data_IF_407572066700
#
_entry.id   IF_407572066700
#
_cell.length_a   1.000
_cell.length_b   1.000
_cell.length_c   1.000
_cell.angle_alpha   90.00
_cell.angle_beta   90.00
_cell.angle_gamma   90.00
#
_symmetry.space_group_name_H-M   'P 1'
#
loop_
_entity.id
_entity.type
_entity.pdbx_description
1 polymer ?
#
# COMPACT_ATOMS: atom_id res chain seq x y z
N UNK A 1 -6.13 14.56 -26.21
CA UNK A 1 -6.29 14.14 -24.57
C UNK A 1 -6.52 12.76 -24.76
N UNK A 2 -5.45 12.33 -23.72
CA UNK A 2 -5.75 10.59 -23.45
C UNK A 2 -7.14 10.06 -22.10
N UNK A 3 -7.56 9.58 -22.28
CA UNK A 3 -8.72 8.86 -21.12
C UNK A 3 -7.99 7.68 -20.58
N UNK A 4 -7.84 8.26 -19.03
CA UNK A 4 -7.17 6.92 -18.70
C UNK A 4 -8.06 6.75 -17.27
N UNK A 5 -8.53 5.57 -17.05
CA UNK A 5 -9.75 5.31 -16.09
C UNK A 5 -9.05 4.58 -14.95
N UNK A 6 -9.07 5.26 -13.99
CA UNK A 6 -8.43 5.00 -12.76
C UNK A 6 -9.32 4.33 -11.63
N UNK A 7 -9.20 3.36 -10.54
CA UNK A 7 -9.91 2.56 -9.92
C UNK A 7 -9.41 2.88 -8.98
N UNK A 8 -10.30 2.96 -7.79
CA UNK A 8 -9.70 3.26 -6.25
C UNK A 8 -11.36 2.20 -5.62
N UNK A 9 -10.80 1.29 -4.18
CA UNK A 9 -11.58 0.69 -3.74
C UNK A 9 -11.57 0.63 -2.50
N UNK A 10 -10.94 1.87 -1.73
CA UNK A 10 -10.33 2.07 -0.47
C UNK A 10 -9.63 3.43 -0.48
N UNK A 11 -9.62 3.82 0.62
CA UNK A 11 -9.15 4.76 1.52
C UNK A 11 -7.22 4.58 1.50
N UNK A 12 -7.02 3.41 1.47
CA UNK A 12 -5.62 3.64 1.07
C UNK A 12 -5.29 3.41 -0.11
N UNK A 13 -6.10 2.96 -1.21
CA UNK A 13 -5.74 3.01 -2.25
C UNK A 13 -5.91 4.83 -3.18
N UNK A 14 -6.85 5.64 -2.26
CA UNK A 14 -7.20 6.87 -2.78
C UNK A 14 -6.05 7.48 -2.42
N UNK A 15 -5.05 6.94 -1.26
CA UNK A 15 -4.15 7.86 -0.38
C UNK A 15 -2.99 7.93 -1.65
N UNK A 16 -2.79 6.82 -2.31
CA UNK A 16 -1.98 6.49 -2.83
C UNK A 16 -1.91 6.96 -4.41
N UNK A 17 -3.58 7.23 -4.82
CA UNK A 17 -3.58 7.72 -6.22
C UNK A 17 -3.93 9.47 -6.14
N UNK A 18 -4.10 9.75 -4.84
CA UNK A 18 -4.52 11.23 -4.51
C UNK A 18 -3.41 11.94 -5.66
N UNK A 19 -2.09 11.71 -5.74
CA UNK A 19 -1.07 12.89 -5.86
C UNK A 19 -1.12 12.34 -8.04
N UNK A 20 -1.13 11.11 -8.30
CA UNK A 20 -0.84 10.70 -9.82
C UNK A 20 -2.29 11.22 -10.43
N UNK A 21 -3.65 11.13 -9.19
CA UNK A 21 -4.71 11.72 -10.01
C UNK A 21 -4.55 13.20 -10.21
N UNK A 22 -3.72 14.10 -9.17
CA UNK A 22 -3.51 15.31 -8.89
C UNK A 22 -2.89 16.08 -10.52
N UNK A 23 -1.46 15.29 -10.57
CA UNK A 23 -0.60 15.61 -11.44
C UNK A 23 -1.43 15.34 -13.39
N UNK A 24 -2.28 14.08 -13.19
CA UNK A 24 -2.62 13.89 -14.32
C UNK A 24 -3.98 14.92 -15.03
N UNK A 25 -4.98 15.51 -13.62
CA UNK A 25 -5.76 16.67 -13.97
C UNK A 25 -5.15 17.79 -14.19
N UNK A 26 -3.86 17.96 -14.26
CA UNK A 26 -3.40 19.08 -14.31
C UNK A 26 -2.73 19.00 -15.88
N UNK A 27 -2.36 17.76 -16.24
CA UNK A 27 -1.43 17.42 -17.42
C UNK A 27 -2.74 17.87 -18.80
N UNK A 28 -2.15 18.74 -19.67
CA UNK A 28 -3.18 19.08 -20.76
C UNK A 28 -3.27 17.86 -21.52
N UNK A 29 -2.84 16.61 -21.79
CA UNK A 29 -2.65 15.78 -22.91
C UNK A 29 -3.78 14.13 -22.12
N UNK A 30 -3.91 14.92 -20.88
CA UNK A 30 -3.99 13.46 -20.03
C UNK A 30 -6.06 14.16 -19.74
N UNK A 31 -7.21 13.09 -19.38
CA UNK A 31 -8.20 12.80 -18.88
C UNK A 31 -8.34 11.81 -18.16
N UNK A 32 -7.76 11.83 -16.17
CA UNK A 32 -8.19 11.41 -15.35
C UNK A 32 -10.14 10.79 -15.29
N UNK A 33 -10.50 9.73 -15.42
CA UNK A 33 -11.95 9.48 -15.18
C UNK A 33 -11.74 8.18 -14.12
N UNK A 34 -12.41 8.61 -12.71
CA UNK A 34 -12.08 8.06 -11.34
C UNK A 34 -13.49 7.19 -11.50
N UNK A 35 -13.12 5.55 -11.07
CA UNK A 35 -13.90 4.75 -10.90
C UNK A 35 -14.29 4.05 -9.37
N UNK A 36 -15.39 4.39 -8.79
CA UNK A 36 -14.83 4.24 -7.21
C UNK A 36 -15.46 3.42 -6.35
N UNK A 37 -15.33 1.95 -6.29
CA UNK A 37 -15.70 0.89 -5.84
C UNK A 37 -15.37 0.43 -4.30
N UNK A 38 -16.34 -0.54 -3.95
CA UNK A 38 -15.32 -1.06 -2.56
C UNK A 38 -16.06 -0.95 -1.12
N UNK A 39 -14.60 -0.61 -0.39
CA UNK A 39 -15.16 -0.22 0.60
C UNK A 39 -15.27 1.70 0.70
N UNK A 40 -15.26 2.20 -0.15
CA UNK A 40 -15.06 3.84 -0.30
C UNK A 40 -16.84 3.90 -0.25
N UNK A 41 -17.73 2.71 -0.97
CA UNK A 41 -19.19 3.34 -0.32
C UNK A 41 -19.77 2.42 0.12
N UNK A 42 -19.52 1.95 1.27
CA UNK A 42 -19.80 1.41 2.63
C UNK A 42 -19.66 2.27 4.08
N UNK A 43 -20.90 2.55 4.56
CA UNK A 43 -21.47 3.30 5.26
C UNK A 43 -20.53 2.35 6.88
N UNK A 44 -20.46 1.30 6.80
CA UNK A 44 -19.65 0.66 7.77
C UNK A 44 -17.93 0.55 7.60
N UNK A 45 -17.35 0.87 6.53
CA UNK A 45 -16.05 1.72 6.38
C UNK A 45 -15.93 3.28 6.42
N UNK A 46 -16.86 3.86 6.78
CA UNK A 46 -16.73 5.39 7.09
C UNK A 46 -17.14 5.69 6.13
N UNK A 47 -18.29 5.24 4.60
CA UNK A 47 -18.29 6.00 3.33
C UNK A 47 -17.19 6.98 2.92
N UNK A 48 -15.98 6.53 2.69
CA UNK A 48 -15.04 7.42 2.59
C UNK A 48 -15.26 8.00 0.91
N UNK A 49 -15.97 7.87 -0.20
CA UNK A 49 -16.19 8.70 -1.42
C UNK A 49 -16.32 9.62 -0.98
N UNK A 50 -16.50 10.48 -0.16
CA UNK A 50 -17.11 11.60 0.52
C UNK A 50 -15.72 12.49 0.33
N UNK A 51 -14.69 11.75 1.01
CA UNK A 51 -13.27 12.96 1.19
C UNK A 51 -12.88 12.74 -0.05
N UNK A 52 -13.24 11.91 -1.51
CA UNK A 52 -12.75 12.05 -2.66
C UNK A 52 -13.44 12.96 -3.28
N UNK A 53 -14.78 13.47 -3.01
CA UNK A 53 -15.78 14.56 -3.78
C UNK A 53 -15.09 15.85 -2.67
N UNK A 54 -14.61 15.89 -1.43
CA UNK A 54 -14.87 16.71 -0.95
C UNK A 54 -12.90 17.24 -1.20
N UNK A 55 -12.06 16.81 -1.47
CA UNK A 55 -10.69 16.53 -2.45
C UNK A 55 -10.84 17.23 -3.98
N UNK A 56 -12.02 17.11 -4.74
CA UNK A 56 -12.40 18.23 -5.74
C UNK A 56 -12.25 17.08 -6.98
N UNK A 57 -11.69 15.68 -7.09
CA UNK A 57 -12.22 14.86 -7.90
C UNK A 57 -13.42 14.43 -8.34
N UNK A 58 -13.64 14.56 -9.95
CA UNK A 58 -14.93 13.92 -10.45
C UNK A 58 -15.07 12.54 -10.25
N UNK A 59 -16.24 11.97 -9.89
CA UNK A 59 -16.34 10.62 -10.04
C UNK A 59 -17.37 10.45 -10.75
N UNK A 60 -16.34 9.71 -11.85
CA UNK A 60 -17.30 8.98 -13.19
C UNK A 60 -18.34 8.03 -12.82
N UNK A 61 -18.25 7.15 -12.56
CA UNK A 61 -18.44 5.89 -11.92
C UNK A 61 -18.79 5.56 -10.22
N UNK A 62 -19.77 4.90 -9.58
CA UNK A 62 -19.71 4.59 -8.20
C UNK A 62 -20.05 3.14 -8.02
N UNK A 63 -19.45 1.87 -8.30
CA UNK A 63 -19.81 0.74 -8.03
C UNK A 63 -20.32 0.20 -6.83
N UNK A 64 -21.58 -0.14 -6.16
CA UNK A 64 -21.55 -0.74 -5.18
C UNK A 64 -21.45 -2.51 -5.50
N UNK A 65 -20.54 -3.21 -4.84
CA UNK A 65 -20.00 -4.57 -5.25
C UNK A 65 -20.00 -5.33 -3.91
N UNK A 66 -19.52 -4.51 -2.88
CA UNK A 66 -18.83 -5.32 -1.53
C UNK A 66 -19.90 -5.74 -1.00
N UNK A 67 -20.08 -7.12 -0.90
CA UNK A 67 -21.04 -7.63 0.27
C UNK A 67 -20.63 -7.77 1.57
N UNK A 68 -21.51 -7.17 2.35
CA UNK A 68 -21.34 -7.55 3.83
C UNK A 68 -21.17 -9.21 4.49
N UNK A 69 -20.15 -8.98 4.23
CA UNK A 69 -19.61 -10.58 4.47
C UNK A 69 -18.08 -10.86 4.62
N UNK A 70 -17.65 -11.35 5.95
CA UNK A 70 -16.46 -10.89 6.34
C UNK A 70 -15.62 -13.06 6.17
N UNK A 71 -15.87 -13.61 4.78
CA UNK A 71 -15.50 -14.48 4.77
C UNK A 71 -15.08 -14.88 3.61
N UNK A 72 -14.13 -15.64 3.02
CA UNK A 72 -13.12 -16.11 1.78
C UNK A 72 -14.18 -16.40 0.90
N UNK A 73 -15.49 -16.64 0.91
CA UNK A 73 -16.41 -16.59 -0.11
C UNK A 73 -16.88 -15.25 -0.35
N UNK A 74 -17.27 -14.26 0.23
CA UNK A 74 -16.96 -13.30 0.14
C UNK A 74 -16.92 -12.49 -0.65
N UNK A 75 -14.94 -12.38 -0.06
CA UNK A 75 -14.64 -11.83 -0.89
C UNK A 75 -14.47 -12.36 -2.82
N UNK A 76 -14.13 -13.58 -2.55
CA UNK A 76 -14.73 -14.00 -3.91
C UNK A 76 -15.72 -13.71 -5.21
N UNK A 77 -16.92 -13.22 -4.24
CA UNK A 77 -18.24 -13.17 -4.78
C UNK A 77 -17.80 -11.99 -5.27
N UNK A 78 -17.41 -10.60 -3.91
CA UNK A 78 -17.28 -9.44 -4.19
C UNK A 78 -16.49 -9.21 -5.97
N UNK A 79 -15.43 -10.01 -5.81
CA UNK A 79 -14.71 -10.42 -7.06
C UNK A 79 -15.66 -10.13 -8.19
N UNK A 80 -16.27 -11.46 -8.30
CA UNK A 80 -17.54 -11.37 -9.15
C UNK A 80 -18.58 -10.16 -9.85
N UNK A 81 -18.96 -9.79 -8.74
CA UNK A 81 -20.05 -8.89 -8.50
C UNK A 81 -19.14 -7.76 -9.30
N UNK A 82 -17.93 -6.98 -9.00
CA UNK A 82 -17.14 -6.08 -9.51
C UNK A 82 -17.47 -6.50 -11.06
N UNK A 83 -16.73 -7.54 -11.23
CA UNK A 83 -16.14 -7.69 -12.57
C UNK A 83 -17.36 -7.84 -13.33
N UNK A 84 -18.55 -7.92 -13.31
CA UNK A 84 -19.82 -7.63 -13.80
C UNK A 84 -20.42 -6.42 -14.30
N UNK A 85 -20.29 -5.40 -12.91
CA UNK A 85 -20.33 -3.98 -13.18
C UNK A 85 -19.36 -3.62 -13.82
N UNK A 86 -17.66 -3.80 -13.73
CA UNK A 86 -16.97 -3.04 -14.27
C UNK A 86 -17.17 -3.17 -15.97
N UNK A 87 -17.15 -4.30 -16.23
CA UNK A 87 -17.59 -5.15 -17.96
C UNK A 87 -18.57 -3.97 -18.58
N UNK A 88 -19.43 -3.60 -18.23
CA UNK A 88 -20.01 -2.86 -18.19
C UNK A 88 -19.51 -0.88 -18.47
N UNK A 89 -19.71 -0.48 -17.54
CA UNK A 89 -18.89 0.46 -16.97
C UNK A 89 -17.38 0.92 -18.52
N UNK A 90 -16.46 -0.22 -18.43
CA UNK A 90 -15.08 -0.06 -19.25
C UNK A 90 -15.93 -0.30 -20.11
N UNK A 91 -16.55 -0.56 -21.05
CA UNK A 91 -17.22 -0.73 -22.32
C UNK A 91 -17.95 0.29 -23.02
N UNK A 92 -18.44 0.87 -21.74
CA UNK A 92 -19.06 2.37 -21.97
C UNK A 92 -18.06 3.46 -22.24
N UNK A 93 -17.11 3.41 -21.34
CA UNK A 93 -16.06 4.57 -21.19
C UNK A 93 -15.10 4.28 -22.10
N UNK A 94 -14.91 3.02 -22.64
CA UNK A 94 -13.72 3.00 -23.66
C UNK A 94 -12.21 3.95 -23.35
N UNK A 95 -11.56 3.73 -22.29
CA UNK A 95 -10.73 4.40 -22.14
C UNK A 95 -9.71 3.76 -23.31
N UNK A 96 -8.28 4.65 -23.12
CA UNK A 96 -7.43 4.30 -23.61
C UNK A 96 -6.26 3.37 -22.68
N UNK A 97 -6.45 3.57 -21.40
CA UNK A 97 -5.80 3.28 -20.84
C UNK A 97 -6.51 2.43 -19.10
N UNK A 98 -6.42 1.76 -18.34
CA UNK A 98 -6.95 1.66 -17.30
C UNK A 98 -5.88 1.22 -16.23
N UNK A 99 -5.48 2.17 -15.20
CA UNK A 99 -4.74 2.67 -13.85
C UNK A 99 -5.19 1.55 -13.23
N UNK A 100 -4.51 1.16 -12.53
CA UNK A 100 -5.12 0.11 -11.31
C UNK A 100 -3.38 0.05 -10.55
N UNK A 101 -3.63 -0.09 -9.20
CA UNK A 101 -2.64 0.21 -7.76
C UNK A 101 -2.55 -0.73 -6.83
N UNK A 102 -1.36 -1.11 -6.31
CA UNK A 102 -1.28 -2.44 -5.05
C UNK A 102 -1.54 -3.32 -5.49
N UNK A 103 -2.34 -3.88 -5.25
CA UNK A 103 -2.62 -5.55 -4.45
C UNK A 103 -3.48 -6.30 -3.69
N UNK A 104 -4.69 -4.87 -3.63
CA UNK A 104 -6.13 -5.81 -3.63
C UNK A 104 -6.68 -6.43 -4.40
N UNK A 105 -7.14 -7.65 -4.00
CA UNK A 105 -7.92 -9.03 -4.24
C UNK A 105 -9.17 -8.07 -5.79
N UNK A 106 -9.61 -6.95 -5.22
CA UNK A 106 -10.61 -6.26 -5.66
C UNK A 106 -10.22 -5.78 -7.44
N UNK A 107 -8.65 -5.32 -7.40
CA UNK A 107 -7.90 -4.61 -8.52
C UNK A 107 -8.12 -6.00 -9.39
N UNK A 108 -8.53 -7.02 -9.19
CA UNK A 108 -8.81 -8.29 -10.19
C UNK A 108 -9.82 -7.82 -10.74
N UNK A 109 -10.99 -7.15 -10.36
CA UNK A 109 -12.20 -7.13 -11.23
C UNK A 109 -11.91 -6.06 -12.24
N UNK A 110 -11.17 -5.40 -12.40
CA UNK A 110 -11.25 -4.27 -13.60
C UNK A 110 -10.17 -5.04 -14.29
N UNK A 111 -9.02 -5.69 -14.21
CA UNK A 111 -8.43 -6.20 -14.74
C UNK A 111 -8.55 -7.29 -15.41
N UNK A 112 -10.04 -8.36 -15.04
CA UNK A 112 -10.27 -9.11 -15.96
C UNK A 112 -11.40 -8.49 -16.84
N UNK A 113 -11.92 -7.80 -16.79
CA UNK A 113 -13.10 -7.31 -17.30
C UNK A 113 -11.87 -6.34 -18.62
N UNK A 114 -10.79 -5.40 -18.12
CA UNK A 114 -9.90 -4.71 -19.36
C UNK A 114 -9.91 -5.45 -20.10
N UNK A 115 -8.56 -7.03 -19.82
CA UNK A 115 -8.79 -7.87 -20.51
C UNK A 115 -9.29 -8.26 -21.44
N UNK A 116 -10.45 -8.59 -20.81
CA UNK A 116 -11.42 -9.07 -22.16
C UNK A 116 -11.88 -8.10 -23.12
N UNK A 117 -11.85 -6.86 -22.94
CA UNK A 117 -12.44 -5.65 -23.22
C UNK A 117 -11.20 -5.11 -24.27
N UNK A 118 -10.14 -5.72 -24.53
CA UNK A 118 -8.96 -5.29 -24.48
C UNK A 118 -8.41 -3.60 -24.96
N UNK A 119 -8.42 -3.60 -23.61
CA UNK A 119 -8.14 -1.87 -23.10
C UNK A 119 -6.70 -2.29 -22.15
N UNK A 120 -5.59 -1.54 -22.66
CA UNK A 120 -4.59 -1.43 -22.11
C UNK A 120 -4.34 -1.27 -20.25
N UNK A 121 -3.46 -1.69 -19.70
CA UNK A 121 -3.32 -1.46 -18.35
C UNK A 121 -2.10 -1.01 -17.88
N UNK A 122 -1.92 -0.20 -16.91
CA UNK A 122 -1.05 0.62 -16.11
C UNK A 122 -1.00 -0.24 -14.69
N UNK A 123 -0.29 -0.05 -14.44
CA UNK A 123 -0.15 -1.26 -12.48
C UNK A 123 0.84 0.16 -11.94
N UNK A 124 0.78 0.56 -10.91
CA UNK A 124 1.08 1.19 -10.15
C UNK A 124 1.63 0.53 -8.31
N UNK A 125 3.19 0.24 -8.27
CA UNK A 125 3.81 -0.84 -7.51
C UNK A 125 3.80 -2.34 -7.57
N UNK A 126 3.76 -2.51 -8.88
CA UNK A 126 3.73 -3.80 -9.19
C UNK A 126 5.39 -3.84 -9.11
N UNK A 127 5.52 -5.21 -8.81
CA UNK A 127 7.07 -5.69 -8.61
C UNK A 127 6.91 -5.92 -7.16
N UNK A 128 6.67 -5.44 -6.39
CA UNK A 128 6.73 -5.19 -4.96
C UNK A 128 6.70 -6.77 -4.35
N UNK A 129 7.27 -7.18 -3.02
CA UNK A 129 6.92 -7.68 -2.54
C UNK A 129 6.00 -8.07 -0.97
N UNK A 130 5.49 -9.09 -0.90
CA UNK A 130 4.32 -9.50 0.88
C UNK A 130 4.27 -10.85 0.62
N UNK A 131 5.29 -11.87 1.40
CA UNK A 131 5.60 -13.22 0.80
C UNK A 131 4.65 -13.11 2.16
N UNK A 132 4.00 -12.90 3.04
CA UNK A 132 3.15 -13.33 4.73
C UNK A 132 1.81 -12.94 3.90
N UNK A 133 1.39 -12.42 2.95
CA UNK A 133 -0.05 -12.02 2.19
C UNK A 133 -0.83 -12.52 0.91
N UNK A 134 -1.58 -12.77 0.87
CA UNK A 134 -2.26 -13.07 -0.31
C UNK A 134 -2.34 -11.97 -1.16
N UNK A 135 -2.41 -10.83 -0.68
CA UNK A 135 -2.05 -9.43 -2.02
C UNK A 135 -0.85 -9.61 -3.14
N UNK A 136 0.70 -10.52 -2.31
CA UNK A 136 1.73 -11.14 -2.93
C UNK A 136 1.18 -11.66 -4.62
N UNK A 137 0.22 -12.36 -4.17
CA UNK A 137 -0.36 -13.21 -5.92
C UNK A 137 -1.05 -12.31 -6.26
N UNK A 138 -1.44 -11.54 -6.14
CA UNK A 138 -2.94 -10.84 -6.79
C UNK A 138 -1.80 -9.46 -7.20
N UNK A 139 -0.96 -9.28 -6.72
CA UNK A 139 -0.03 -8.07 -7.01
C UNK A 139 0.87 -8.46 -8.10
N UNK A 140 0.96 -9.99 -8.77
CA UNK A 140 2.17 -10.44 -9.20
C UNK A 140 1.03 -10.66 -10.69
N UNK A 141 0.18 -11.44 -10.30
CA UNK A 141 -0.92 -11.20 -11.28
C UNK A 141 -1.12 -10.29 -12.36
N UNK A 142 -1.42 -9.20 -11.46
CA UNK A 142 -2.11 -7.86 -11.99
C UNK A 142 -0.32 -7.15 -12.84
N UNK A 143 0.57 -7.28 -12.33
CA UNK A 143 1.94 -6.86 -12.78
C UNK A 143 1.82 -7.68 -14.77
N UNK A 144 1.20 -9.02 -13.95
CA UNK A 144 1.67 -9.72 -15.59
C UNK A 144 0.59 -9.72 -16.63
N UNK A 145 -0.47 -9.08 -16.27
CA UNK A 145 -1.66 -8.05 -16.82
C UNK A 145 -2.02 -7.24 -17.66
N UNK A 146 -0.98 -6.15 -16.43
CA UNK A 146 -0.51 -4.72 -17.23
C UNK A 146 0.48 -4.81 -18.10
N UNK A 147 0.48 -3.49 -18.79
CA UNK A 147 0.91 -2.99 -19.86
C UNK A 147 1.84 -1.68 -20.03
N UNK A 148 2.14 -1.19 -18.70
CA UNK A 148 2.86 -0.51 -18.53
C UNK A 148 2.70 -0.55 -16.58
N UNK A 149 4.38 -0.82 -16.21
CA UNK A 149 4.37 -0.82 -14.66
C UNK A 149 5.50 0.22 -14.53
N UNK A 150 4.43 1.08 -12.95
CA UNK A 150 5.25 1.99 -12.15
C UNK A 150 5.34 1.87 -11.03
N UNK A 151 6.94 1.35 -10.79
CA UNK A 151 7.81 0.59 -9.54
C UNK A 151 8.25 1.21 -9.19
N UNK A 152 8.45 0.90 -7.38
CA UNK A 152 9.11 2.32 -6.38
C UNK A 152 10.26 2.08 -6.42
N UNK A 153 10.86 0.32 -6.50
CA UNK A 153 12.14 0.68 -6.44
C UNK A 153 13.16 -0.29 -7.55
N UNK A 154 14.08 -0.25 -7.33
CA UNK A 154 15.29 -0.73 -8.62
C UNK A 154 15.01 -2.12 -8.65
N UNK A 155 14.50 -3.16 -7.33
CA UNK A 155 14.42 -4.09 -7.04
C UNK A 155 13.05 -5.27 -7.62
N UNK A 156 12.01 -4.09 -7.36
CA UNK A 156 10.92 -4.12 -8.02
C UNK A 156 11.01 -4.00 -9.43
N UNK A 157 11.74 -3.29 -10.42
CA UNK A 157 11.84 -2.91 -11.72
C UNK A 157 12.69 -4.75 -12.31
N UNK A 158 13.65 -4.52 -11.65
CA UNK A 158 14.45 -5.96 -11.71
C UNK A 158 12.92 -7.02 -11.94
N UNK A 159 12.28 -7.48 -10.63
CA UNK A 159 11.43 -8.42 -10.72
C UNK A 159 10.71 -8.52 -11.82
N UNK A 160 9.87 -7.17 -11.90
CA UNK A 160 9.19 -7.21 -13.12
C UNK A 160 9.93 -6.99 -14.64
N UNK A 161 10.84 -6.89 -14.59
CA UNK A 161 11.62 -7.62 -15.95
C UNK A 161 12.12 -9.25 -15.67
N UNK A 162 12.54 -9.75 -14.73
CA UNK A 162 12.55 -11.09 -14.91
C UNK A 162 11.19 -11.37 -15.19
N UNK A 163 9.90 -11.12 -14.84
CA UNK A 163 8.69 -11.73 -14.76
C UNK A 163 8.18 -11.52 -16.45
N UNK A 164 9.50 -11.37 -17.28
CA UNK A 164 9.57 -11.37 -18.82
C UNK A 164 8.70 -10.14 -19.55
N UNK A 165 8.89 -8.57 -18.78
CA UNK A 165 7.97 -7.35 -18.99
C UNK A 165 9.19 -6.91 -20.09
N UNK A 166 8.97 -6.30 -21.00
CA UNK A 166 9.88 -5.32 -22.00
C UNK A 166 10.45 -4.49 -20.92
N UNK A 167 11.70 -3.87 -21.10
CA UNK A 167 11.60 -3.07 -20.46
C UNK A 167 11.67 -1.81 -20.23
N UNK A 168 11.05 -1.08 -21.78
CA UNK A 168 10.34 0.20 -21.74
C UNK A 168 8.92 0.39 -21.38
N UNK A 169 8.64 -0.32 -21.02
CA UNK A 169 7.42 -0.80 -19.80
C UNK A 169 7.51 -0.26 -18.12
N UNK A 170 8.80 -0.38 -18.20
CA UNK A 170 8.78 -0.84 -16.85
C UNK A 170 9.56 0.94 -16.50
N UNK A 171 8.99 1.50 -15.99
CA UNK A 171 9.14 2.66 -15.39
C UNK A 171 9.14 2.99 -13.21
N UNK A 172 10.19 3.36 -13.15
CA UNK A 172 11.01 3.79 -12.08
C UNK A 172 10.17 4.97 -11.47
N UNK A 173 9.18 5.03 -10.75
CA UNK A 173 8.68 6.37 -10.32
C UNK A 173 8.86 6.67 -8.79
N UNK A 174 8.96 5.73 -8.06
CA UNK A 174 8.93 5.85 -6.95
C UNK A 174 7.75 5.36 -5.92
N UNK A 175 7.48 5.52 -4.98
CA UNK A 175 6.00 5.37 -4.18
C UNK A 175 5.41 6.30 -4.10
N UNK A 176 3.71 6.28 -5.06
CA UNK A 176 3.51 7.72 -4.44
C UNK A 176 2.93 8.31 -3.44
N UNK A 177 2.66 7.02 -2.30
CA UNK A 177 2.34 8.00 -1.12
C UNK A 177 3.43 8.76 -0.57
N UNK A 178 4.71 8.82 -1.01
CA UNK A 178 5.93 9.40 -0.27
C UNK A 178 5.49 11.53 -1.32
N UNK A 179 4.74 11.37 -2.02
CA UNK A 179 4.15 12.54 -2.77
C UNK A 179 3.38 13.33 -1.62
N UNK A 180 3.03 13.06 -0.48
CA UNK A 180 2.14 13.49 0.23
C UNK A 180 3.20 14.22 1.23
N UNK A 181 3.80 13.95 1.30
CA UNK A 181 5.61 14.79 2.35
C UNK A 181 5.56 15.69 1.86
N UNK A 182 5.91 15.53 0.22
CA UNK A 182 6.83 16.92 -0.79
C UNK A 182 5.54 17.94 -1.47
N UNK A 183 4.49 17.64 -1.76
CA UNK A 183 3.34 18.38 -2.11
C UNK A 183 2.15 18.88 -1.29
N UNK A 184 2.04 17.51 0.24
CA UNK A 184 0.80 17.90 0.67
C UNK A 184 1.12 18.94 1.70
N UNK A 185 0.19 19.77 2.59
CA UNK A 185 0.37 20.28 3.96
C UNK A 185 -0.06 19.01 5.22
N UNK A 186 1.42 19.29 5.65
CA UNK A 186 1.09 18.33 7.02
C UNK A 186 0.19 19.07 7.86
N UNK A 187 -0.59 18.39 9.16
CA UNK A 187 -1.44 18.40 10.08
C UNK A 187 -0.37 19.54 10.87
N UNK A 188 -0.77 20.08 11.42
CA UNK A 188 -0.28 21.02 12.64
C UNK A 188 -0.37 20.50 14.38
N UNK A 189 0.38 20.84 15.38
CA UNK A 189 0.87 19.61 16.27
C UNK A 189 -0.97 20.46 16.93
N UNK A 190 -1.52 21.08 16.75
CA UNK A 190 -2.84 21.45 17.47
C UNK A 190 -3.75 20.50 16.96
N UNK A 191 -4.12 20.28 15.54
CA UNK A 191 -4.93 19.72 14.72
C UNK A 191 -4.86 18.05 15.06
N UNK A 192 -2.87 17.80 15.08
CA UNK A 192 -2.92 16.30 15.57
C UNK A 192 -3.47 15.78 16.59
N UNK A 193 -3.44 16.32 17.82
CA UNK A 193 -3.47 16.36 19.09
C UNK A 193 -5.21 16.55 19.27
N UNK A 194 -5.90 17.24 18.20
CA UNK A 194 -7.40 17.13 18.26
C UNK A 194 -7.77 16.06 18.21
N UNK A 195 -6.84 15.42 16.90
CA UNK A 195 -7.17 13.96 15.98
C UNK A 195 -7.09 13.00 17.04
N UNK A 196 -6.01 12.73 17.67
CA UNK A 196 -5.43 11.76 18.50
C UNK A 196 -5.98 11.99 19.90
N UNK A 197 -6.35 12.78 20.47
CA UNK A 197 -6.69 13.38 21.89
C UNK A 197 -4.87 13.37 22.94
N UNK A 198 -4.43 13.18 22.24
CA UNK A 198 -3.05 13.56 23.11
C UNK A 198 -1.77 14.48 22.90
N UNK A 199 -1.20 14.92 23.07
CA UNK A 199 0.26 15.10 22.85
C UNK A 199 1.09 14.43 21.83
N UNK A 200 1.51 14.19 20.73
CA UNK A 200 2.45 13.77 20.27
C UNK A 200 3.72 14.02 20.25
N UNK A 201 4.97 13.30 20.65
CA UNK A 201 6.17 14.24 20.73
C UNK A 201 7.11 13.33 20.05
N UNK A 202 8.61 13.02 20.63
CA UNK A 202 9.80 12.51 20.31
C UNK A 202 9.81 11.26 21.35
N UNK A 203 8.98 11.33 22.04
CA UNK A 203 8.52 10.00 22.73
C UNK A 203 7.62 9.36 22.58
N UNK A 204 6.77 9.23 21.88
CA UNK A 204 5.34 8.82 21.08
C UNK A 204 5.77 7.86 20.79
N UNK A 205 5.74 6.64 20.45
CA UNK A 205 5.60 5.01 20.06
C UNK A 205 4.52 5.29 19.12
N UNK A 206 4.54 5.00 17.83
CA UNK A 206 3.36 4.52 17.20
C UNK A 206 3.44 2.84 16.87
N UNK A 207 2.03 2.52 16.62
CA UNK A 207 2.05 1.04 16.61
C UNK A 207 1.15 0.79 15.43
N UNK A 208 1.35 -0.23 14.16
CA UNK A 208 0.50 -0.05 12.99
C UNK A 208 1.21 -1.51 12.46
N UNK A 209 -0.26 -2.08 13.46
CA UNK A 209 0.11 -3.79 13.05
C UNK A 209 -1.39 -4.48 12.55
N UNK A 210 -0.82 -5.48 11.76
CA UNK A 210 -2.21 -5.93 10.37
C UNK A 210 -2.02 -7.41 11.17
N UNK A 211 -3.50 -8.02 10.46
CA UNK A 211 -2.86 -9.70 10.43
C UNK A 211 -1.96 -10.04 9.79
N UNK A 212 -1.62 -11.33 9.65
CA UNK A 212 -0.64 -12.09 8.73
C UNK A 212 -1.59 -13.29 7.82
N UNK A 213 -2.08 -12.84 6.99
CA UNK A 213 -3.03 -13.54 5.86
C UNK A 213 -3.17 -14.61 5.82
N UNK A 214 -1.75 -15.37 5.42
CA UNK A 214 -1.58 -16.54 5.31
C UNK A 214 -1.16 -17.38 6.53
N UNK A 215 -0.66 -16.80 7.57
CA UNK A 215 -0.96 -17.89 9.19
C UNK A 215 -1.82 -18.52 9.34
N UNK A 216 -2.16 -19.77 10.37
CA UNK A 216 -3.24 -20.15 10.78
C UNK A 216 -3.67 -19.59 11.99
N UNK A 217 -2.56 -18.62 12.70
CA UNK A 217 -2.84 -17.77 13.65
C UNK A 217 -2.70 -16.40 13.07
N UNK A 218 -3.60 -15.48 12.44
CA UNK A 218 -3.51 -14.43 11.85
C UNK A 218 -3.06 -13.22 13.29
N UNK A 219 -2.95 -13.42 14.44
CA UNK A 219 -3.17 -12.39 15.35
C UNK A 219 -1.96 -13.13 16.52
N UNK A 220 -0.59 -13.78 15.98
CA UNK A 220 0.43 -14.25 17.08
C UNK A 220 1.50 -13.17 17.14
N UNK A 221 1.80 -12.57 16.62
CA UNK A 221 2.45 -11.14 16.11
C UNK A 221 2.32 -10.25 17.54
N UNK A 222 0.92 -9.92 17.42
CA UNK A 222 -0.23 -9.17 18.06
C UNK A 222 0.27 -9.34 20.13
N UNK A 223 0.26 -10.91 20.48
CA UNK A 223 0.10 -10.88 21.58
C UNK A 223 1.90 -10.31 22.80
N UNK A 224 2.58 -11.16 21.48
CA UNK A 224 4.08 -10.21 21.77
C UNK A 224 4.53 -8.80 21.65
N UNK A 225 3.90 -8.13 20.91
CA UNK A 225 4.11 -6.33 20.50
C UNK A 225 3.49 -6.17 22.13
N UNK A 226 2.27 -6.77 22.57
CA UNK A 226 1.57 -5.92 23.96
C UNK A 226 2.49 -5.98 25.08
N UNK A 227 2.83 -7.33 24.81
CA UNK A 227 3.95 -7.67 26.22
C UNK A 227 5.02 -7.00 25.70
N UNK A 228 5.43 -6.39 24.78
CA UNK A 228 6.49 -5.30 24.81
C UNK A 228 6.75 -3.89 24.76
N UNK A 229 5.30 -3.40 24.63
CA UNK A 229 5.00 -2.30 25.07
C UNK A 229 4.59 -1.82 26.76
N UNK A 230 3.94 -2.54 27.11
CA UNK A 230 3.78 -2.88 28.66
C UNK A 230 5.34 -2.41 29.34
N UNK A 231 6.45 -2.98 28.49
CA UNK A 231 7.41 -2.93 29.36
C UNK A 231 8.16 -1.53 28.87
N UNK A 232 7.83 -1.03 27.81
CA UNK A 232 8.65 0.22 26.85
C UNK A 232 8.30 1.60 28.17
N UNK A 233 7.05 1.41 28.48
CA UNK A 233 6.89 3.02 29.38
C UNK A 233 6.47 3.65 28.51
N UNK A 234 6.09 3.83 27.44
CA UNK A 234 6.44 5.45 26.86
C UNK A 234 4.76 5.61 26.02
N UNK A 235 4.09 6.55 25.84
CA UNK A 235 3.05 7.32 24.78
C UNK A 235 3.14 6.37 23.69
N UNK A 236 1.78 5.72 23.23
CA UNK A 236 1.52 5.12 22.18
C UNK A 236 0.36 5.59 21.57
N UNK A 237 0.37 5.33 20.77
CA UNK A 237 -0.62 5.89 19.90
C UNK A 237 -0.94 4.61 18.70
N UNK A 238 -1.42 3.81 18.58
CA UNK A 238 -2.20 2.69 17.82
C UNK A 238 -3.13 3.01 16.52
N UNK A 239 -2.41 2.77 14.82
CA UNK A 239 -2.89 3.08 14.00
C UNK A 239 -3.92 1.97 13.43
N UNK A 240 -4.87 2.39 12.92
CA UNK A 240 -5.48 0.87 11.92
C UNK A 240 -6.27 1.47 11.05
N UNK A 241 -5.51 0.99 9.83
CA UNK A 241 -6.66 2.28 8.56
C UNK A 241 -7.25 1.51 7.93
N UNK A 242 -7.78 -0.06 8.10
CA UNK A 242 -8.32 -0.98 7.24
C UNK A 242 -8.88 -2.19 8.24
N UNK A 243 -10.24 -2.41 8.13
CA UNK A 243 -10.51 -3.34 8.44
C UNK A 243 -10.66 -4.84 7.49
N UNK A 244 -9.71 -5.21 7.36
CA UNK A 244 -8.62 -6.33 7.20
C UNK A 244 -9.26 -7.69 8.19
N UNK A 245 -9.14 -9.10 7.14
CA UNK A 245 -9.94 -10.43 8.05
C UNK A 245 -8.93 -10.37 9.51
N UNK A 246 -9.76 -10.73 10.27
CA UNK A 246 -8.39 -10.65 11.82
C UNK A 246 -8.49 -9.12 12.61
N UNK A 247 -8.65 -8.21 11.89
CA UNK A 247 -8.60 -6.92 12.48
C UNK A 247 -9.50 -6.11 13.40
N UNK A 248 -10.97 -6.73 13.30
CA UNK A 248 -11.08 -6.62 14.66
C UNK A 248 -10.61 -6.99 16.16
N UNK A 249 -9.96 -8.40 15.92
CA UNK A 249 -9.48 -8.97 17.16
C UNK A 249 -8.48 -8.04 17.72
N UNK A 250 -7.35 -7.72 16.56
CA UNK A 250 -6.45 -6.85 17.07
C UNK A 250 -6.66 -5.64 17.13
N UNK A 251 -8.06 -4.77 16.81
CA UNK A 251 -8.79 -3.71 17.71
C UNK A 251 -9.16 -3.63 18.57
N UNK A 252 -9.87 -4.85 19.02
CA UNK A 252 -9.96 -5.09 20.22
C UNK A 252 -9.27 -5.02 21.23
N UNK A 253 -8.10 -5.86 20.99
CA UNK A 253 -6.88 -6.15 22.19
C UNK A 253 -6.33 -4.43 22.58
N UNK A 254 -6.18 -4.13 21.39
CA UNK A 254 -5.80 -2.48 21.46
C UNK A 254 -6.66 -1.65 22.32
N UNK A 255 -7.76 -1.86 21.89
CA UNK A 255 -8.31 -1.02 22.84
C UNK A 255 -8.72 -1.32 24.22
N UNK A 256 -8.77 -2.64 24.72
CA UNK A 256 -8.80 -2.96 26.44
C UNK A 256 -6.97 -2.70 26.58
N UNK A 257 -5.94 -2.32 25.64
CA UNK A 257 -4.88 -1.91 26.28
C UNK A 257 -5.01 -0.95 26.28
N UNK A 258 -5.22 -0.07 25.45
CA UNK A 258 -5.67 1.38 25.93
C UNK A 258 -6.37 1.96 27.24
N UNK A 259 -7.50 0.91 27.17
CA UNK A 259 -8.33 1.68 28.78
C UNK A 259 -7.75 1.46 30.03
N UNK A 260 -6.19 0.41 29.51
CA UNK A 260 -5.71 0.33 31.03
C UNK A 260 -4.50 1.19 31.06
N UNK A 261 -3.90 1.66 29.93
CA UNK A 261 -3.09 3.38 30.21
C UNK A 261 -3.25 4.16 29.47
N UNK A 262 -3.27 5.39 30.63
CA UNK A 262 -3.99 6.79 30.62
C UNK A 262 -3.24 7.52 29.12
N UNK A 263 -1.83 6.91 29.07
CA UNK A 263 -0.79 7.66 28.09
C UNK A 263 -0.85 7.01 26.67
N UNK A 264 -2.09 6.17 26.63
CA UNK A 264 -2.22 5.55 24.93
C UNK A 264 -3.57 5.75 24.71
N UNK A 265 -3.41 5.53 23.28
CA UNK A 265 -4.58 6.14 22.23
C UNK A 265 -4.73 5.28 21.35
N UNK A 266 -6.21 4.84 20.40
CA UNK A 266 -6.25 4.11 19.48
C UNK A 266 -7.05 5.21 18.42
N UNK A 267 -6.48 5.24 17.46
CA UNK A 267 -6.97 6.14 16.07
C UNK A 267 -7.41 5.22 14.94
N UNK A 268 -8.55 5.09 14.49
CA UNK A 268 -8.71 4.26 13.44
C UNK A 268 -9.08 6.06 12.30
N UNK A 269 -8.70 5.39 10.71
CA UNK A 269 -8.61 5.76 9.73
C UNK A 269 -8.05 7.67 9.77
N UNK A 270 -7.07 7.66 10.20
CA UNK A 270 -6.44 8.66 10.25
C UNK A 270 -6.03 9.13 8.52
N UNK A 271 -6.38 9.94 8.14
CA UNK A 271 -6.31 10.89 6.74
C UNK A 271 -4.85 11.12 6.26
N UNK A 272 -4.08 11.10 5.29
CA UNK A 272 -2.68 10.94 5.02
C UNK A 272 -1.84 12.09 5.76
N UNK A 273 -2.79 13.38 5.68
CA UNK A 273 -2.19 14.49 6.58
C UNK A 273 -2.11 14.27 7.96
N UNK A 274 -2.63 13.76 8.82
CA UNK A 274 -2.71 13.66 10.01
C UNK A 274 -1.50 12.63 9.93
N UNK A 275 -1.84 11.56 9.45
CA UNK A 275 -0.66 10.13 9.62
C UNK A 275 0.61 10.36 9.38
N UNK A 276 0.85 11.23 8.19
CA UNK A 276 2.09 11.54 8.21
C UNK A 276 2.62 12.83 8.47
N UNK A 277 1.76 13.58 9.37
CA UNK A 277 2.25 14.44 11.20
C UNK A 277 2.31 13.79 11.83
N UNK A 278 1.60 12.43 12.47
CA UNK A 278 1.92 11.35 13.28
C UNK A 278 3.05 11.14 13.30
N UNK A 279 3.61 10.56 12.14
CA UNK A 279 4.89 10.04 12.10
C UNK A 279 6.44 11.52 12.12
N UNK A 280 5.87 12.16 11.44
CA UNK A 280 6.95 13.21 11.52
C UNK A 280 6.79 13.68 13.24
N UNK A 281 6.11 13.98 14.27
CA UNK A 281 6.14 14.01 15.11
C UNK A 281 6.57 12.90 16.23
N UNK A 282 6.32 11.53 16.04
CA UNK A 282 6.70 10.65 16.65
C UNK A 282 8.43 10.19 16.85
N UNK A 283 8.63 9.15 18.13
CA UNK A 283 9.71 9.08 18.40
C UNK A 283 10.27 7.82 16.89
N UNK A 284 9.29 6.56 17.24
CA UNK A 284 9.11 5.49 16.52
C UNK A 284 7.88 4.61 15.65
N UNK A 285 8.27 4.33 14.93
CA UNK A 285 7.47 2.92 14.92
C UNK A 285 7.15 1.98 14.20
N UNK A 286 6.42 0.68 15.55
CA UNK A 286 6.48 -0.69 15.59
C UNK A 286 5.47 -1.26 14.86
N UNK A 287 5.76 -2.35 13.98
CA UNK A 287 4.42 -3.49 13.63
C UNK A 287 4.80 -3.95 12.51
N UNK A 288 4.06 -4.04 12.01
CA UNK A 288 4.36 -4.77 10.41
C UNK A 288 3.53 -4.38 9.30
N UNK A 289 3.50 -2.71 9.46
CA UNK A 289 2.88 -2.06 8.48
C UNK A 289 3.53 -1.92 6.83
N UNK A 290 3.44 -1.99 5.29
CA UNK A 290 4.28 -1.62 4.82
C UNK A 290 4.46 -0.21 4.90
N UNK A 291 3.78 0.90 5.58
CA UNK A 291 4.32 2.24 6.18
C UNK A 291 5.44 2.57 6.34
N UNK A 292 5.89 1.65 7.60
CA UNK A 292 7.13 1.49 7.76
C UNK A 292 7.90 1.09 7.54
N UNK A 293 8.14 0.33 6.13
CA UNK A 293 9.42 0.14 5.42
C UNK A 293 9.61 1.11 4.20
N UNK A 294 7.95 2.00 3.59
CA UNK A 294 8.22 2.81 2.34
C UNK A 294 7.95 3.82 2.54
N UNK A 295 7.82 4.51 3.86
CA UNK A 295 7.45 6.28 4.18
C UNK A 295 8.23 6.21 5.18
N UNK A 296 8.68 5.70 6.45
CA UNK A 296 9.60 6.40 7.71
C UNK A 296 10.99 6.80 7.35
N UNK A 297 11.37 6.52 6.11
CA UNK A 297 13.34 6.71 6.01
C UNK A 297 12.89 7.97 5.38
N UNK A 298 11.77 8.45 4.74
CA UNK A 298 11.53 9.95 4.24
C UNK A 298 11.15 10.91 5.64
N UNK A 299 11.55 10.53 6.64
CA UNK A 299 10.81 11.24 7.86
C UNK A 299 12.44 10.94 9.25
N UNK A 300 13.27 10.00 8.26
CA UNK A 300 14.13 9.60 9.66
C UNK A 300 13.73 8.81 10.32
N UNK A 301 12.73 8.59 10.38
CA UNK A 301 11.63 7.98 11.61
C UNK A 301 12.16 6.55 11.74
N UNK A 302 12.75 6.29 13.04
CA UNK A 302 13.25 4.55 13.59
C UNK A 302 12.02 3.63 13.63
N UNK A 303 12.11 2.51 13.00
CA UNK A 303 11.12 1.59 12.53
C UNK A 303 11.36 0.16 13.05
N UNK A 304 10.67 -0.06 13.80
CA UNK A 304 10.68 -1.81 14.37
C UNK A 304 10.19 -2.39 13.84
N UNK A 305 10.30 -2.98 12.62
CA UNK A 305 9.85 -4.20 11.54
C UNK A 305 9.12 -5.57 12.50
N UNK A 306 8.03 -6.14 12.39
CA UNK A 306 7.55 -7.35 13.93
C UNK A 306 7.54 -8.44 13.05
N UNK A 307 7.82 -9.28 12.68
CA UNK A 307 7.45 -10.74 12.21
C UNK A 307 7.77 -10.77 10.43
N UNK A 308 7.13 -11.21 9.71
CA UNK A 308 7.14 -11.45 8.25
C UNK A 308 6.90 -11.27 7.19
N UNK A 309 5.31 -10.09 7.64
CA UNK A 309 3.92 -9.98 6.70
C UNK A 309 5.13 -8.79 5.99
N UNK A 310 6.02 -8.30 6.04
CA UNK A 310 7.02 -7.50 4.87
C UNK A 310 8.19 -8.06 4.43
N UNK A 311 8.97 -9.38 4.71
CA UNK A 311 9.80 -9.95 4.18
C UNK A 311 9.57 -9.85 2.63
N UNK A 312 10.76 -10.08 2.24
CA UNK A 312 11.71 -9.61 0.79
C UNK A 312 11.48 -8.16 0.31
N UNK A 313 10.64 -7.50 0.65
CA UNK A 313 10.74 -5.79 0.58
C UNK A 313 12.48 -5.31 0.85
N UNK A 314 12.85 -4.39 0.42
CA UNK A 314 13.45 -3.54 0.39
C UNK A 314 13.83 -2.96 1.31
N UNK A 315 15.10 -2.96 2.37
CA UNK A 315 14.90 -2.44 3.30
C UNK A 315 15.82 -0.64 3.48
N UNK A 316 15.02 0.61 4.24
CA UNK A 316 15.84 1.41 4.13
C UNK A 316 16.79 0.93 5.28
N UNK A 317 17.81 2.34 5.52
CA UNK A 317 18.68 1.71 6.87
C UNK A 317 18.02 2.60 8.14
N UNK A 318 17.03 2.76 8.00
CA UNK A 318 16.01 3.07 9.57
C UNK A 318 15.27 1.63 9.34
N UNK A 319 15.36 0.74 9.08
CA UNK A 319 14.18 -0.15 9.69
C UNK A 319 15.14 -1.55 10.27
N UNK A 320 14.73 -2.07 11.56
CA UNK A 320 14.95 -3.38 12.12
C UNK A 320 14.14 -4.90 12.23
N UNK A 321 14.31 -5.45 10.99
CA UNK A 321 13.84 -6.67 11.14
C UNK A 321 14.03 -7.13 12.38
N UNK A 322 12.70 -7.69 13.35
CA UNK A 322 12.61 -8.38 14.99
C UNK A 322 11.71 -9.87 14.78
N UNK A 323 11.78 -11.00 15.25
CA UNK A 323 10.88 -11.78 15.45
C UNK A 323 9.83 -11.44 16.47
N UNK A 324 8.67 -11.81 16.10
CA UNK A 324 7.29 -11.41 16.94
C UNK A 324 7.58 -12.18 18.54
N UNK A 325 8.69 -11.81 19.27
CA UNK A 325 9.49 -12.00 20.59
C UNK A 325 9.20 -11.02 21.33
N UNK A 326 8.93 -10.68 22.63
CA UNK A 326 8.91 -9.28 23.80
C UNK A 326 9.91 -8.91 23.79
N UNK A 327 10.70 -9.93 24.07
CA UNK A 327 12.16 -9.32 24.63
C UNK A 327 13.15 -8.37 23.30
N UNK A 328 13.17 -9.15 22.29
CA UNK A 328 13.74 -8.44 20.88
C UNK A 328 12.83 -7.58 20.97
N UNK A 329 12.03 -7.52 20.54
CA UNK A 329 10.67 -6.09 20.37
C UNK A 329 11.12 -4.74 21.29
N UNK A 330 11.46 -5.31 22.72
CA UNK A 330 11.35 -4.13 23.08
C UNK A 330 13.18 -3.47 23.51
N UNK A 331 14.19 -4.77 23.12
CA UNK A 331 15.45 -4.19 22.92
C UNK A 331 15.56 -3.43 21.84
N UNK A 332 14.61 -3.83 20.48
CA UNK A 332 14.68 -2.60 19.36
C UNK A 332 14.56 -1.44 19.59
N UNK A 333 13.01 -1.42 20.15
CA UNK A 333 12.76 -0.40 20.70
C UNK A 333 13.43 0.77 21.59
N UNK A 334 13.64 0.11 22.70
CA UNK A 334 14.98 0.92 23.12
C UNK A 334 15.87 1.72 22.55
N UNK A 335 16.21 0.74 21.50
CA UNK A 335 17.52 1.37 20.83
C UNK A 335 17.31 2.13 19.61
N UNK A 336 15.72 2.26 19.34
CA UNK A 336 14.97 3.40 18.55
C UNK A 336 14.65 4.88 19.30
N UNK A 337 14.74 4.67 20.50
CA UNK A 337 14.57 5.56 21.14
C UNK A 337 15.95 6.37 22.19
N UNK A 338 17.08 5.94 21.25
CA UNK A 338 18.23 6.20 22.17
C UNK A 338 18.40 7.49 21.59
N UNK A 339 19.47 8.53 22.27
CA UNK A 339 19.30 9.57 22.08
C UNK A 339 20.66 10.24 20.23
N UNK A 340 19.93 10.93 19.79
CA UNK A 340 20.61 10.88 18.37
C UNK A 340 20.48 9.99 17.40
N UNK A 341 19.51 8.78 17.57
CA UNK A 341 18.99 7.83 16.86
C UNK A 341 18.26 8.80 15.74
N UNK A 342 17.37 9.42 15.76
CA UNK A 342 16.86 10.12 14.68
C UNK A 342 17.57 10.59 14.18
N UNK A 343 18.67 11.79 14.27
CA UNK A 343 19.05 12.71 13.32
C UNK A 343 20.35 11.85 12.49
N UNK A 344 21.24 10.73 13.58
CA UNK A 344 21.64 9.79 12.49
C UNK A 344 20.80 9.26 11.47
N UNK A 345 19.59 9.25 11.50
CA UNK A 345 18.45 8.44 10.37
C UNK A 345 18.17 9.67 9.40
N UNK A 346 18.08 10.73 9.53
CA UNK A 346 17.72 12.10 8.61
C UNK A 346 19.00 11.95 7.30
N UNK A 347 19.79 11.29 7.43
CA UNK A 347 20.55 11.03 6.43
C UNK A 347 20.30 9.88 5.37
N UNK A 348 19.60 9.27 5.39
CA UNK A 348 19.04 7.32 4.91
C UNK A 348 18.59 7.87 4.00
N UNK A 349 19.37 7.12 2.62
CA UNK A 349 18.16 7.49 1.68
C UNK A 349 17.19 6.71 1.57
N UNK A 350 15.51 7.01 1.25
CA UNK A 350 14.91 6.15 0.85
C UNK A 350 14.82 5.37 -0.46
N UNK A 351 14.59 4.33 -0.22
CA UNK A 351 14.53 3.64 -1.68
C UNK A 351 13.31 3.51 -2.58
N UNK A 352 12.69 3.91 -2.02
CA UNK A 352 10.82 4.15 -2.31
C UNK A 352 10.82 5.22 -3.40
N UNK A 353 11.67 6.39 -3.21
CA UNK A 353 12.09 7.31 -4.06
C UNK A 353 11.93 8.67 -3.17
N UNK A 354 11.29 9.76 -3.81
CA UNK A 354 11.64 11.20 -3.85
C UNK A 354 10.70 12.00 -3.05
N UNK A 355 9.38 11.39 -3.70
CA UNK A 355 7.86 12.60 -3.19
C UNK A 355 7.51 12.94 -5.06
N UNK A 356 8.30 12.82 -6.00
CA UNK A 356 7.36 13.08 -7.54
C UNK A 356 6.96 11.73 -8.44
N UNK A 357 6.62 10.41 -7.32
CA UNK A 357 6.20 9.64 -7.99
C UNK A 357 4.68 9.68 -8.88
N UNK A 358 3.69 10.78 -8.78
CA UNK A 358 2.66 11.13 -9.05
C UNK A 358 3.19 11.90 -10.96
N UNK A 359 4.01 13.36 -10.31
CA UNK A 359 4.52 13.82 -11.95
C UNK A 359 5.02 12.78 -13.05
N UNK A 360 5.97 11.81 -12.13
CA UNK A 360 6.75 10.87 -13.17
C UNK A 360 5.61 9.86 -13.64
N UNK A 361 4.61 9.54 -13.37
CA UNK A 361 3.18 8.73 -13.50
C UNK A 361 2.71 9.14 -14.42
N UNK A 362 2.49 10.46 -14.57
CA UNK A 362 1.30 11.20 -15.41
C UNK A 362 2.38 11.90 -16.83
N UNK A 363 3.72 11.93 -16.63
CA UNK A 363 4.47 12.12 -17.80
C UNK A 363 4.73 10.94 -18.71
N UNK A 364 4.83 9.81 -18.02
CA UNK A 364 4.76 8.47 -18.17
C UNK A 364 3.39 7.99 -19.32
N UNK A 365 2.43 8.37 -18.71
CA UNK A 365 0.87 7.72 -19.22
C UNK A 365 0.78 9.12 -20.42
N UNK A 366 1.11 10.19 -20.54
CA UNK A 366 1.06 10.92 -21.89
C UNK A 366 1.47 10.40 -22.84
N UNK A 367 2.67 10.29 -22.41
CA UNK A 367 4.18 9.84 -23.47
C UNK A 367 3.40 8.10 -24.07
N UNK A 368 3.09 7.25 -23.10
CA UNK A 368 2.20 6.17 -23.91
C UNK A 368 2.54 5.79 -25.13
N UNK A 369 2.86 4.64 -25.65
CA UNK A 369 2.67 5.00 -27.19
C UNK A 369 1.31 4.28 -27.47
N UNK A 370 0.57 4.01 -28.82
CA UNK A 370 -1.06 4.10 -28.97
C UNK A 370 -0.76 2.52 -28.62
N UNK A 371 -2.52 2.55 -28.15
CA UNK A 371 -3.16 1.33 -27.72
C UNK A 371 -2.37 -0.09 -28.14
N UNK A 372 -2.52 -0.51 -29.62
CA UNK A 372 -2.05 -1.19 -30.60
C UNK A 372 -0.75 -1.80 -29.64
N UNK A 373 0.17 -0.69 -29.90
CA UNK A 373 1.17 -1.21 -29.67
C UNK A 373 1.74 -1.24 -27.96
N UNK A 374 0.94 -1.27 -27.07
CA UNK A 374 0.30 -1.33 -25.60
C UNK A 374 0.19 -3.01 -25.14
N UNK A 375 -0.98 -3.71 -26.08
CA UNK A 375 -1.65 -4.25 -26.35
C UNK A 375 -0.55 -5.55 -26.32
N UNK A 376 -0.05 -5.45 -27.84
CA UNK A 376 1.10 -6.42 -28.45
C UNK A 376 2.34 -6.62 -27.38
N UNK A 377 2.37 -7.35 -26.29
CA UNK A 377 3.64 -7.79 -25.42
C UNK A 377 4.28 -8.77 -26.16
N UNK A 378 5.89 -8.72 -26.12
CA UNK A 378 6.91 -9.78 -26.65
C UNK A 378 7.31 -10.09 -25.33
N UNK A 379 7.37 -11.80 -25.79
CA UNK A 379 7.94 -12.55 -25.01
C UNK A 379 9.87 -12.30 -25.08
N UNK A 380 10.05 -11.62 -23.92
CA UNK A 380 11.65 -12.19 -24.11
C UNK A 380 12.54 -12.57 -23.63
N UNK A 381 13.77 -12.83 -24.27
CA UNK A 381 14.53 -14.08 -24.52
C UNK A 381 14.66 -15.01 -23.11
N UNK A 382 14.58 -16.02 -22.88
CA UNK A 382 14.58 -16.46 -22.09
C UNK A 382 15.84 -16.54 -21.33
N UNK A 383 16.34 -16.62 -20.17
CA UNK A 383 17.37 -16.09 -19.07
C UNK A 383 17.84 -17.94 -19.52
N UNK A 384 19.08 -18.03 -20.34
CA UNK A 384 19.50 -19.48 -20.58
C UNK A 384 20.21 -20.06 -18.68
N UNK A 385 19.55 -21.32 -18.69
CA UNK A 385 19.38 -22.19 -17.42
C UNK A 385 19.21 -23.68 -17.94
N UNK A 386 20.04 -24.67 -17.66
CA UNK A 386 19.58 -26.27 -17.76
C UNK A 386 18.08 -26.50 -17.04
N UNK A 387 16.91 -26.34 -18.40
CA UNK A 387 15.48 -26.75 -17.43
C UNK A 387 15.41 -28.32 -17.30
N UNK A 388 14.70 -28.17 -16.18
CA UNK A 388 14.76 -30.02 -15.23
C UNK A 388 14.39 -30.90 -16.00
N UNK A 389 14.88 -31.68 -16.47
CA UNK A 389 14.90 -33.23 -17.28
C UNK A 389 13.37 -33.15 -16.63
N UNK A 390 12.80 -34.06 -18.02
CA UNK A 390 11.74 -34.54 -17.72
C UNK A 390 11.48 -35.52 -16.74
N UNK A 391 10.27 -35.31 -15.38
CA UNK A 391 9.76 -36.13 -14.36
C UNK A 391 11.00 -35.77 -13.41
N UNK A 392 12.23 -34.79 -13.60
CA UNK A 392 12.71 -34.20 -12.25
C UNK A 392 11.88 -32.95 -11.53
N UNK A 393 11.62 -33.49 -10.26
CA UNK A 393 10.87 -31.98 -9.31
C UNK A 393 11.96 -31.23 -9.07
N UNK A 394 12.08 -30.02 -9.03
CA UNK A 394 12.14 -29.03 -8.85
C UNK A 394 11.98 -29.26 -7.00
N UNK A 395 12.76 -30.15 -6.01
CA UNK A 395 12.66 -29.31 -4.44
C UNK A 395 12.39 -27.92 -4.07
N UNK A 396 11.84 -27.48 -2.87
CA UNK A 396 11.69 -25.98 -2.73
C UNK A 396 13.09 -25.97 -2.26
N UNK A 397 13.74 -25.50 -3.00
CA UNK A 397 14.99 -24.74 -2.59
C UNK A 397 15.11 -24.06 -1.27
N UNK A 398 16.31 -24.67 -0.78
CA UNK A 398 16.85 -23.93 0.44
C UNK A 398 17.26 -22.31 0.16
N UNK A 399 16.35 -21.76 1.13
CA UNK A 399 16.34 -20.13 1.05
C UNK A 399 17.47 -19.75 2.16
#
# INVERSE_FOLDING_TARGET
>A
MRTIAVLTTSRADFGHLYWPLARMREHPDLDPRLIVTGAHLSPAFGHTVDEIRAAGFAIEDALECLLSSDTDVGMAKTTGLATISLADTLARMRPDILLLIADRYEMLAPATAALALRIPMAHIEGGEISEGAVDDAVRHALTKLAHLHFVPTCEAARRVRAMGEEPWRIHRTGAPSLDHLRHGSLATATELREAVGMDVDRDTCVVAIHPVTLDADTTSETAALFAALDQLRRPVVFCFPNADAGSYEIMGAARDWCERHADARLVVNLGPRLYWALLRDSGALVGNSSSGIMETASLGLPTVNVGRRQAGRTRPGNVVDVPAEPGRILIALREAFEPGTRERLTKVSNPYGDGHAGERIAEALAAAPAKDVLLHKRALPLIEGEPPAFGERAGPGER
#
